data_IF_764785732717
#
_entry.id   IF_764785732717
#
_cell.length_a   1.000
_cell.length_b   1.000
_cell.length_c   1.000
_cell.angle_alpha   90.00
_cell.angle_beta   90.00
_cell.angle_gamma   90.00
#
_symmetry.space_group_name_H-M   'P 1'
#
loop_
_entity.id
_entity.type
_entity.pdbx_description
1 polymer ?
#
# COMPACT_ATOMS: atom_id res chain seq x y z
N UNK A 1 45.70 -66.50 34.76
CA UNK A 1 44.93 -66.83 36.14
C UNK A 1 44.77 -65.36 36.74
N UNK A 2 43.09 -65.08 36.85
CA UNK A 2 42.76 -64.39 37.91
C UNK A 2 43.17 -62.81 37.87
N UNK A 3 41.60 -62.23 36.78
CA UNK A 3 40.66 -61.57 37.45
C UNK A 3 40.84 -60.17 37.77
N UNK A 4 40.12 -59.23 37.37
CA UNK A 4 39.46 -58.32 38.32
C UNK A 4 38.85 -57.49 37.32
N UNK A 5 37.20 -57.19 37.52
CA UNK A 5 36.56 -56.52 36.81
C UNK A 5 36.55 -54.66 37.24
N UNK A 6 36.36 -53.96 36.86
CA UNK A 6 35.93 -51.97 36.95
C UNK A 6 35.45 -51.24 35.85
N UNK A 7 33.97 -51.26 36.20
CA UNK A 7 33.17 -50.64 35.57
C UNK A 7 33.25 -49.25 35.24
N UNK A 8 33.34 -48.92 34.03
CA UNK A 8 33.28 -48.13 33.41
C UNK A 8 32.05 -47.40 32.46
N UNK A 9 31.52 -46.77 33.08
CA UNK A 9 29.91 -46.24 32.65
C UNK A 9 29.94 -44.97 31.17
N UNK A 10 29.83 -45.67 30.02
CA UNK A 10 29.70 -44.30 29.21
C UNK A 10 28.79 -43.62 29.19
N UNK A 11 28.22 -42.31 29.91
CA UNK A 11 27.63 -40.98 29.92
C UNK A 11 27.82 -40.85 28.69
N UNK A 12 27.14 -41.38 27.70
CA UNK A 12 27.12 -40.81 26.48
C UNK A 12 26.03 -39.21 26.75
N UNK A 13 26.45 -38.61 27.21
CA UNK A 13 26.13 -37.13 27.07
C UNK A 13 25.09 -36.41 26.47
N UNK A 14 23.50 -36.85 26.09
CA UNK A 14 22.59 -36.28 25.55
C UNK A 14 23.15 -34.97 26.02
N UNK A 15 23.54 -34.00 24.87
CA UNK A 15 23.15 -32.46 24.73
C UNK A 15 21.97 -32.91 24.30
N UNK A 16 21.28 -32.00 24.74
CA UNK A 16 19.66 -31.32 23.80
C UNK A 16 20.44 -30.63 22.42
N UNK A 17 19.96 -31.24 21.48
CA UNK A 17 20.44 -30.98 20.05
C UNK A 17 19.70 -29.42 20.07
N UNK A 18 20.43 -28.18 20.43
CA UNK A 18 19.29 -27.08 20.08
C UNK A 18 19.66 -26.73 18.83
N UNK A 19 18.22 -26.95 18.31
CA UNK A 19 17.56 -27.04 16.92
C UNK A 19 17.75 -24.96 17.12
N UNK A 20 18.67 -24.32 16.65
CA UNK A 20 18.49 -23.30 16.23
C UNK A 20 17.52 -23.16 15.04
N UNK A 21 16.37 -22.96 15.40
CA UNK A 21 15.64 -22.78 14.22
C UNK A 21 15.90 -20.77 14.05
N UNK A 22 16.10 -20.61 12.47
CA UNK A 22 16.80 -19.46 12.14
C UNK A 22 15.28 -18.51 12.64
N UNK A 23 15.64 -17.55 13.65
CA UNK A 23 14.50 -16.39 13.57
C UNK A 23 13.97 -15.58 12.39
N UNK A 24 12.79 -15.93 12.24
CA UNK A 24 12.29 -15.15 10.95
C UNK A 24 12.13 -16.20 9.76
N UNK A 25 12.31 -17.75 9.81
CA UNK A 25 12.35 -18.34 8.54
C UNK A 25 11.23 -19.48 8.44
N UNK A 26 10.16 -19.03 7.79
CA UNK A 26 8.44 -19.96 7.69
C UNK A 26 9.08 -20.06 6.53
N UNK A 27 9.14 -21.19 5.91
CA UNK A 27 8.80 -22.22 5.14
C UNK A 27 7.72 -23.02 4.51
N UNK A 28 6.58 -22.85 3.29
CA UNK A 28 5.68 -23.74 3.09
C UNK A 28 6.07 -25.19 2.13
N UNK A 29 6.21 -25.91 2.82
CA UNK A 29 6.63 -27.17 2.14
C UNK A 29 5.60 -28.40 1.40
N UNK A 30 4.52 -27.82 1.80
CA UNK A 30 3.15 -28.25 1.60
C UNK A 30 2.08 -27.07 1.38
N UNK A 31 1.04 -27.54 0.72
CA UNK A 31 -0.14 -26.31 0.87
C UNK A 31 -0.82 -26.59 2.26
N UNK A 32 -1.35 -25.25 1.97
CA UNK A 32 -2.03 -25.19 4.04
C UNK A 32 -3.31 -24.21 3.16
N UNK A 33 -4.34 -24.21 4.54
CA UNK A 33 -5.63 -23.88 4.57
C UNK A 33 -5.66 -22.65 5.18
N UNK A 34 -5.90 -21.93 4.97
CA UNK A 34 -6.01 -20.44 5.83
C UNK A 34 -7.74 -19.62 5.47
N UNK A 35 -8.74 -19.88 5.99
CA UNK A 35 -9.94 -19.24 6.57
C UNK A 35 -10.07 -18.06 6.45
N UNK A 36 -10.77 -17.70 5.95
CA UNK A 36 -10.76 -15.99 6.08
C UNK A 36 -12.17 -15.70 5.57
N UNK A 37 -13.38 -14.93 6.42
CA UNK A 37 -14.76 -14.09 6.06
C UNK A 37 -15.03 -15.66 5.95
N UNK A 38 -15.00 -16.85 6.55
CA UNK A 38 -16.01 -18.24 6.18
C UNK A 38 -15.06 -19.04 4.46
N UNK A 39 -14.27 -18.25 4.09
CA UNK A 39 -14.06 -18.67 2.67
C UNK A 39 -12.59 -19.73 3.15
N UNK A 40 -12.58 -20.64 3.00
CA UNK A 40 -11.29 -21.74 2.94
C UNK A 40 -10.62 -21.40 1.59
N UNK A 41 -9.14 -20.95 1.61
CA UNK A 41 -8.03 -20.40 0.79
C UNK A 41 -6.96 -21.44 1.00
N UNK A 42 -6.11 -22.27 -0.28
CA UNK A 42 -5.81 -23.04 -0.51
C UNK A 42 -4.04 -21.80 -0.36
N UNK A 43 -3.35 -22.17 0.42
CA UNK A 43 -2.32 -20.82 -0.09
C UNK A 43 -1.14 -22.02 -0.01
N UNK A 44 -0.32 -22.14 -1.05
CA UNK A 44 1.08 -22.90 -1.34
C UNK A 44 2.35 -21.99 -2.06
N UNK A 45 3.86 -22.57 -2.09
CA UNK A 45 4.76 -21.97 -2.36
C UNK A 45 5.93 -22.69 -2.46
N UNK A 46 6.55 -22.63 -3.12
CA UNK A 46 8.00 -23.58 -3.41
C UNK A 46 9.39 -23.59 -3.44
N UNK A 47 9.55 -22.06 -2.93
CA UNK A 47 10.42 -21.76 -2.16
C UNK A 47 10.41 -20.87 -0.76
N UNK A 48 9.08 -20.20 -0.58
CA UNK A 48 8.87 -19.16 0.00
C UNK A 48 9.64 -18.92 1.51
N UNK A 49 10.22 -17.75 1.95
CA UNK A 49 10.85 -17.46 3.09
C UNK A 49 10.16 -16.35 3.09
N UNK A 50 8.46 -16.57 4.02
CA UNK A 50 7.51 -16.08 4.64
C UNK A 50 7.64 -15.41 5.90
N UNK A 51 8.10 -13.81 6.05
CA UNK A 51 8.60 -13.42 7.13
C UNK A 51 7.17 -12.94 8.03
N UNK A 52 6.04 -13.15 7.47
CA UNK A 52 4.81 -13.24 8.79
C UNK A 52 3.88 -13.15 7.90
N UNK A 53 2.67 -14.20 8.39
CA UNK A 53 1.33 -13.86 8.37
C UNK A 53 0.27 -13.65 8.97
N UNK A 54 -0.36 -12.98 8.89
CA UNK A 54 -1.37 -12.61 9.73
C UNK A 54 -2.89 -13.05 9.23
N UNK A 55 -3.73 -13.81 9.87
CA UNK A 55 -5.07 -13.80 9.51
C UNK A 55 -5.84 -13.04 10.25
N UNK A 56 -7.29 -11.78 9.94
CA UNK A 56 -7.91 -11.49 10.08
C UNK A 56 -9.38 -11.85 9.73
N UNK A 57 -10.27 -11.37 10.50
CA UNK A 57 -11.64 -11.68 10.20
C UNK A 57 -12.21 -11.47 8.59
N UNK A 58 -11.93 -10.69 7.95
CA UNK A 58 -12.13 -10.41 6.51
C UNK A 58 -10.56 -10.87 5.60
N UNK A 59 -9.91 -10.44 6.08
CA UNK A 59 -8.45 -11.19 4.67
C UNK A 59 -7.30 -11.44 5.85
N UNK A 60 -6.81 -11.93 5.07
CA UNK A 60 -5.10 -12.03 5.54
C UNK A 60 -3.79 -11.25 5.18
N UNK A 61 -2.97 -11.03 5.67
CA UNK A 61 -2.09 -10.38 5.54
C UNK A 61 -0.92 -11.27 5.23
N UNK A 62 0.14 -11.06 4.09
CA UNK A 62 1.64 -12.29 4.03
C UNK A 62 2.18 -11.16 3.30
N UNK A 63 3.91 -11.38 4.25
CA UNK A 63 5.29 -10.21 4.20
C UNK A 63 6.12 -11.77 3.80
N UNK A 64 6.54 -11.54 2.21
CA UNK A 64 7.09 -12.10 1.55
C UNK A 64 8.71 -11.46 1.23
N UNK A 65 10.02 -12.63 1.61
CA UNK A 65 10.49 -11.92 0.80
C UNK A 65 11.23 -12.13 -0.25
N UNK A 66 12.27 -11.33 -1.11
CA UNK A 66 12.87 -12.26 -2.68
C UNK A 66 13.12 -12.96 -3.17
N UNK A 67 12.47 -13.71 -3.83
CA UNK A 67 12.87 -14.78 -4.73
C UNK A 67 11.88 -15.92 -4.04
N UNK A 68 10.28 -15.37 -3.30
CA UNK A 68 9.83 -16.12 -2.64
C UNK A 68 8.79 -16.53 -4.06
N UNK A 69 8.08 -17.72 -3.89
CA UNK A 69 6.90 -17.71 -4.64
C UNK A 69 5.76 -17.76 -3.38
N UNK A 70 4.79 -17.34 -3.86
CA UNK A 70 3.50 -17.61 -3.10
C UNK A 70 2.07 -17.14 -4.00
N UNK A 71 1.20 -18.51 -3.47
CA UNK A 71 0.04 -18.74 -4.38
C UNK A 71 -0.78 -19.08 -3.54
N UNK A 72 -2.21 -18.60 -4.07
CA UNK A 72 -3.18 -18.34 -3.15
C UNK A 72 -4.52 -18.97 -4.11
N UNK A 73 -5.88 -19.82 -3.55
CA UNK A 73 -6.64 -20.40 -4.37
C UNK A 73 -7.87 -20.58 -4.08
N UNK A 74 -8.65 -20.13 -4.27
CA UNK A 74 -10.01 -20.38 -3.84
C UNK A 74 -10.93 -21.43 -4.09
N UNK A 75 -11.14 -22.48 -3.60
CA UNK A 75 -11.78 -23.78 -4.45
C UNK A 75 -13.35 -23.54 -4.87
N UNK A 76 -13.87 -22.60 -4.26
CA UNK A 76 -14.94 -22.19 -4.36
C UNK A 76 -15.43 -21.40 -5.22
N UNK A 77 -14.27 -20.31 -6.43
CA UNK A 77 -14.26 -19.97 -7.17
C UNK A 77 -14.53 -18.52 -6.74
N UNK A 78 -13.77 -18.15 -5.82
CA UNK A 78 -14.68 -16.98 -5.02
C UNK A 78 -13.47 -15.66 -5.35
N UNK A 79 -13.64 -14.67 -5.76
CA UNK A 79 -13.06 -13.59 -6.26
C UNK A 79 -12.27 -12.97 -5.52
N UNK A 80 -10.78 -13.59 -5.56
CA UNK A 80 -9.66 -12.70 -4.31
C UNK A 80 -9.49 -11.18 -5.02
N UNK A 81 -9.59 -10.43 -4.12
CA UNK A 81 -9.53 -8.90 -4.05
C UNK A 81 -7.88 -8.89 -3.26
N UNK A 82 -6.78 -8.02 -3.85
CA UNK A 82 -5.52 -8.32 -3.10
C UNK A 82 -5.19 -6.79 -3.57
N UNK A 83 -3.82 -5.89 -2.48
CA UNK A 83 -3.49 -4.81 -2.52
C UNK A 83 -1.88 -5.61 -2.06
N UNK A 84 -0.78 -5.11 -3.15
CA UNK A 84 0.77 -5.27 -2.41
C UNK A 84 1.22 -4.44 -2.22
N UNK A 85 1.90 -4.13 -0.97
CA UNK A 85 2.88 -3.01 -1.05
C UNK A 85 4.03 -3.54 -0.69
N UNK A 86 5.64 -3.05 -1.92
CA UNK A 86 6.58 -3.29 -2.33
C UNK A 86 7.72 -2.35 -1.48
N UNK A 87 8.46 -2.61 -1.46
CA UNK A 87 9.87 -1.96 -1.40
C UNK A 87 10.44 -1.88 -2.19
N UNK A 88 11.42 -0.38 -2.89
CA UNK A 88 12.57 -0.25 -3.65
C UNK A 88 11.66 0.05 -5.04
N UNK A 89 12.47 -0.26 -6.27
CA UNK A 89 11.98 0.37 -7.44
C UNK A 89 11.65 -0.88 -8.77
N UNK A 90 11.34 -1.36 -7.91
CA UNK A 90 10.87 -2.98 -9.40
C UNK A 90 9.41 -3.56 -8.11
N UNK A 91 8.28 -3.67 -9.28
CA UNK A 91 7.01 -4.01 -8.72
C UNK A 91 7.49 -5.86 -8.75
N UNK A 92 6.32 -6.56 -7.68
CA UNK A 92 6.49 -8.12 -7.97
C UNK A 92 5.96 -8.40 -9.07
N UNK A 93 6.19 -9.54 -9.14
CA UNK A 93 5.03 -10.48 -10.87
C UNK A 93 4.31 -10.53 -10.09
N UNK A 94 3.24 -10.36 -10.26
CA UNK A 94 1.32 -10.70 -9.70
C UNK A 94 0.66 -11.60 -11.07
N UNK A 95 0.43 -12.59 -10.62
CA UNK A 95 -0.77 -13.18 -11.78
C UNK A 95 -2.08 -13.64 -11.18
N UNK A 96 -3.26 -12.71 -11.30
CA UNK A 96 -4.30 -13.49 -10.78
C UNK A 96 -5.44 -13.53 -12.36
N UNK A 97 -5.91 -14.85 -11.72
CA UNK A 97 -6.85 -15.70 -12.92
C UNK A 97 -8.33 -15.78 -11.93
N UNK A 98 -8.95 -15.28 -12.37
CA UNK A 98 -10.20 -15.02 -11.88
C UNK A 98 -11.25 -15.06 -13.67
N UNK A 99 -11.74 -16.78 -13.09
CA UNK A 99 -12.59 -17.46 -14.54
C UNK A 99 -13.85 -18.28 -13.71
N UNK A 100 -14.82 -18.97 -14.58
CA UNK A 100 -15.09 -19.69 -14.27
C UNK A 100 -15.15 -21.14 -14.21
N UNK A 101 -13.86 -21.28 -14.07
CA UNK A 101 -12.97 -22.54 -13.49
C UNK A 101 -11.88 -22.60 -12.56
N UNK A 102 -11.68 -21.29 -12.32
CA UNK A 102 -10.29 -20.96 -11.63
C UNK A 102 -10.31 -19.35 -10.84
N UNK A 103 -9.61 -19.86 -9.83
CA UNK A 103 -9.66 -18.87 -8.91
C UNK A 103 -8.50 -18.58 -8.34
N UNK A 104 -7.74 -17.88 -8.67
CA UNK A 104 -5.93 -18.20 -8.01
C UNK A 104 -5.42 -16.77 -8.02
N UNK A 105 -4.67 -16.51 -7.04
CA UNK A 105 -3.81 -15.22 -7.24
C UNK A 105 -1.61 -16.02 -6.52
N UNK A 106 -0.95 -15.84 -7.51
CA UNK A 106 0.21 -15.72 -7.35
C UNK A 106 1.44 -14.94 -7.46
N UNK A 107 2.27 -14.68 -6.59
CA UNK A 107 2.97 -13.15 -6.20
C UNK A 107 4.75 -13.37 -6.36
N UNK A 108 5.33 -13.44 -6.81
CA UNK A 108 6.34 -13.83 -6.76
C UNK A 108 7.47 -11.83 -6.68
N UNK A 109 7.55 -11.59 -5.76
CA UNK A 109 8.73 -10.51 -5.27
C UNK A 109 10.38 -10.62 -5.55
N UNK A 110 10.38 -9.97 -7.20
CA UNK A 110 12.15 -9.92 -7.84
C UNK A 110 13.08 -9.72 -6.78
N UNK A 111 12.64 -8.00 -6.19
CA UNK A 111 14.05 -7.27 -5.56
C UNK A 111 14.17 -6.61 -4.16
N UNK A 112 12.74 -7.21 -3.71
CA UNK A 112 12.52 -6.48 -2.02
C UNK A 112 11.56 -7.65 -1.71
N UNK A 113 11.34 -6.96 -0.14
CA UNK A 113 10.43 -7.68 0.90
C UNK A 113 8.98 -7.20 0.35
N UNK A 114 7.71 -7.86 -0.05
CA UNK A 114 6.67 -7.31 -0.39
C UNK A 114 5.48 -8.30 0.56
N UNK A 115 5.02 -7.20 0.94
CA UNK A 115 3.41 -7.39 1.92
C UNK A 115 2.39 -7.07 0.88
N UNK A 116 1.46 -8.52 0.99
CA UNK A 116 0.27 -8.66 0.41
C UNK A 116 -0.77 -8.67 1.20
N UNK A 117 -2.15 -8.12 1.34
CA UNK A 117 -3.22 -8.25 1.93
C UNK A 117 -4.04 -9.08 1.02
N UNK A 118 -4.62 -9.98 1.18
CA UNK A 118 -5.56 -10.53 0.10
C UNK A 118 -7.12 -10.72 1.06
N UNK A 119 -8.02 -10.09 0.43
CA UNK A 119 -9.78 -9.79 1.04
C UNK A 119 -10.33 -10.52 -0.47
N UNK A 120 -10.68 -12.58 0.47
CA UNK A 120 -11.57 -12.86 -0.80
C UNK A 120 -13.27 -12.25 -0.52
N UNK A 121 -13.74 -12.68 -1.60
CA UNK A 121 -15.37 -11.81 -1.56
C UNK A 121 -15.99 -13.01 -1.76
N UNK A 122 -17.70 -12.98 -0.86
CA UNK A 122 -18.53 -14.02 -1.70
C UNK A 122 -19.04 -14.21 -2.49
N UNK A 123 -18.68 -13.13 -3.71
CA UNK A 123 -18.70 -13.37 -5.12
C UNK A 123 -18.10 -13.76 -5.71
N UNK A 124 -18.47 -14.80 -6.55
CA UNK A 124 -17.96 -15.77 -7.72
C UNK A 124 -17.39 -15.48 -9.01
N UNK A 125 -16.29 -16.01 -9.68
CA UNK A 125 -15.48 -15.22 -10.82
C UNK A 125 -16.51 -15.85 -11.86
N UNK A 126 -16.56 -15.27 -12.70
CA UNK A 126 -17.81 -15.52 -13.89
C UNK A 126 -16.93 -16.21 -14.85
N UNK A 127 -17.55 -17.12 -15.87
CA UNK A 127 -17.35 -17.72 -16.81
C UNK A 127 -17.42 -16.80 -17.89
N UNK A 128 -16.14 -16.53 -18.66
CA UNK A 128 -16.52 -15.71 -20.11
C UNK A 128 -17.17 -16.62 -21.35
N UNK A 129 -18.44 -16.06 -21.65
CA UNK A 129 -19.04 -16.86 -22.24
C UNK A 129 -18.15 -17.36 -23.59
N UNK A 130 -18.32 -18.54 -23.57
CA UNK A 130 -17.22 -19.19 -24.79
C UNK A 130 -18.42 -19.41 -26.13
N UNK A 131 -18.39 -18.09 -26.90
CA UNK A 131 -18.98 -18.65 -28.47
C UNK A 131 -18.40 -19.86 -29.06
N UNK A 132 -18.86 -21.08 -28.94
CA UNK A 132 -18.18 -22.33 -29.55
C UNK A 132 -18.59 -22.33 -30.95
N UNK A 133 -17.61 -22.16 -31.85
CA UNK A 133 -17.58 -22.86 -33.54
C UNK A 133 -17.46 -24.16 -33.90
N UNK A 134 -18.89 -24.60 -33.18
CA UNK A 134 -18.30 -26.17 -33.89
C UNK A 134 -18.74 -25.97 -35.55
N UNK A 135 -17.60 -26.27 -36.50
CA UNK A 135 -17.72 -26.38 -37.37
C UNK A 135 -17.58 -28.04 -37.50
N UNK A 136 -19.33 -28.72 -38.26
CA UNK A 136 -18.88 -29.92 -38.75
C UNK A 136 -19.46 -29.50 -40.54
N UNK A 137 -19.37 -30.12 -41.23
CA UNK A 137 -20.10 -30.54 -42.23
C UNK A 137 -20.91 -31.67 -42.56
N UNK A 138 -22.21 -31.65 -43.09
CA UNK A 138 -23.02 -32.64 -43.65
C UNK A 138 -24.34 -32.70 -44.13
N UNK A 139 -24.55 -32.59 -45.54
CA UNK A 139 -25.33 -32.95 -46.42
C UNK A 139 -26.39 -33.83 -45.93
N UNK A 140 -27.65 -33.66 -46.35
CA UNK A 140 -29.16 -34.28 -46.17
C UNK A 140 -30.26 -33.59 -45.76
N UNK A 141 -31.51 -34.12 -47.12
CA UNK A 141 -32.62 -33.39 -46.74
C UNK A 141 -33.30 -33.48 -46.01
N UNK A 142 -34.30 -33.02 -45.69
CA UNK A 142 -35.61 -33.21 -45.07
C UNK A 142 -36.43 -32.02 -44.43
N UNK A 143 -37.85 -31.66 -45.22
CA UNK A 143 -38.66 -30.71 -45.28
C UNK A 143 -39.34 -30.00 -44.09
N UNK A 144 -38.38 -29.08 -42.96
CA UNK A 144 -39.01 -28.65 -41.82
C UNK A 144 -39.71 -27.27 -42.10
N UNK A 145 -41.01 -26.86 -41.64
CA UNK A 145 -41.32 -25.80 -41.19
C UNK A 145 -40.11 -24.17 -41.41
N UNK A 146 -40.13 -23.26 -42.22
CA UNK A 146 -39.56 -22.10 -41.87
C UNK A 146 -40.64 -21.35 -40.64
N UNK A 147 -40.42 -21.65 -39.63
CA UNK A 147 -40.74 -20.39 -38.57
C UNK A 147 -39.79 -19.37 -39.02
N UNK A 148 -40.31 -18.27 -39.55
CA UNK A 148 -39.18 -17.03 -39.69
C UNK A 148 -39.54 -16.40 -38.49
N UNK A 149 -38.69 -16.51 -37.36
CA UNK A 149 -38.50 -15.58 -36.50
C UNK A 149 -37.98 -14.77 -36.57
N UNK A 150 -39.08 -13.50 -36.83
CA UNK A 150 -38.49 -11.97 -36.26
C UNK A 150 -37.24 -11.78 -35.40
N UNK A 151 -36.90 -10.85 -36.29
CA UNK A 151 -35.14 -10.51 -35.63
C UNK A 151 -35.48 -9.44 -34.45
N UNK A 152 -36.20 -9.69 -33.43
CA UNK A 152 -36.24 -9.17 -32.27
C UNK A 152 -34.95 -8.96 -32.23
N UNK A 153 -34.39 -8.02 -31.17
CA UNK A 153 -33.48 -6.95 -30.31
C UNK A 153 -31.91 -8.32 -30.16
N UNK A 154 -31.16 -7.92 -31.13
CA UNK A 154 -29.69 -7.92 -30.68
C UNK A 154 -29.70 -6.50 -30.77
N UNK A 155 -29.92 -5.43 -30.68
CA UNK A 155 -29.58 -3.81 -31.02
C UNK A 155 -29.66 -3.20 -29.29
N UNK A 156 -30.11 -4.12 -28.40
CA UNK A 156 -30.14 -3.62 -27.04
C UNK A 156 -28.95 -3.43 -26.27
N UNK A 157 -27.51 -4.40 -26.18
CA UNK A 157 -26.76 -4.75 -25.86
C UNK A 157 -25.86 -3.61 -26.23
N UNK A 158 -25.88 -3.17 -27.08
CA UNK A 158 -24.49 -2.64 -27.18
C UNK A 158 -24.82 -0.76 -26.97
N UNK A 159 -26.38 -0.62 -27.31
CA UNK A 159 -26.46 0.94 -26.84
C UNK A 159 -26.50 0.87 -25.38
N UNK A 160 -26.52 -0.16 -24.34
CA UNK A 160 -26.08 0.11 -23.52
C UNK A 160 -24.73 -0.09 -23.12
N UNK A 161 -23.85 -0.32 -23.57
CA UNK A 161 -22.66 -0.40 -23.55
C UNK A 161 -21.74 1.12 -24.03
N UNK A 162 -22.74 1.24 -25.12
CA UNK A 162 -21.94 2.87 -25.66
C UNK A 162 -21.85 3.73 -24.17
N UNK A 163 -23.47 3.65 -23.94
CA UNK A 163 -24.34 5.09 -22.96
C UNK A 163 -22.94 4.51 -21.57
N UNK A 164 -22.82 3.10 -21.33
CA UNK A 164 -22.06 3.19 -19.90
C UNK A 164 -20.38 3.25 -20.49
N UNK A 165 -20.02 3.51 -21.55
CA UNK A 165 -18.75 4.28 -22.14
C UNK A 165 -18.59 5.47 -22.10
N UNK A 166 -19.97 6.12 -22.14
CA UNK A 166 -19.61 7.52 -21.50
C UNK A 166 -20.18 8.16 -20.74
N UNK A 167 -20.65 7.63 -19.62
CA UNK A 167 -20.79 7.55 -18.24
C UNK A 167 -19.34 7.49 -18.07
N UNK A 168 -18.53 6.79 -17.89
CA UNK A 168 -17.61 6.34 -17.69
C UNK A 168 -16.26 7.48 -18.12
N UNK A 169 -16.32 7.71 -19.22
CA UNK A 169 -15.56 8.79 -20.01
C UNK A 169 -15.90 10.51 -19.11
N UNK A 170 -17.25 10.55 -19.17
CA UNK A 170 -17.77 11.82 -17.72
C UNK A 170 -17.24 11.66 -16.45
N UNK A 171 -17.27 10.32 -15.91
CA UNK A 171 -17.07 9.98 -14.70
C UNK A 171 -14.67 10.55 -14.73
N UNK A 172 -14.39 10.18 -15.81
CA UNK A 172 -13.03 10.38 -15.04
C UNK A 172 -12.76 11.73 -15.82
N UNK A 173 -13.42 12.77 -16.87
CA UNK A 173 -13.64 13.77 -16.71
C UNK A 173 -13.69 14.62 -15.49
N UNK A 174 -14.46 13.97 -14.62
CA UNK A 174 -15.45 14.78 -13.36
C UNK A 174 -13.78 14.61 -12.55
N UNK A 175 -13.61 13.30 -12.57
CA UNK A 175 -12.27 12.64 -11.41
C UNK A 175 -11.25 13.85 -12.30
N UNK A 176 -10.77 13.76 -13.12
CA UNK A 176 -9.77 14.65 -13.57
C UNK A 176 -10.10 16.16 -13.22
N UNK A 177 -10.75 16.86 -13.59
CA UNK A 177 -10.88 18.17 -12.54
C UNK A 177 -11.48 18.07 -11.85
N UNK A 178 -11.49 17.06 -10.60
CA UNK A 178 -11.48 16.69 -8.99
C UNK A 178 -9.73 16.83 -8.58
N UNK A 179 -9.23 15.93 -9.43
CA UNK A 179 -7.38 15.64 -9.41
C UNK A 179 -7.17 17.35 -9.76
N UNK A 180 -7.41 17.91 -10.52
CA UNK A 180 -6.70 19.31 -10.83
C UNK A 180 -7.81 20.08 -9.68
N UNK A 181 -8.31 20.34 -9.05
CA UNK A 181 -9.09 20.65 -7.84
C UNK A 181 -8.17 20.50 -6.75
N UNK A 182 -7.83 19.12 -6.58
CA UNK A 182 -6.52 18.43 -5.59
C UNK A 182 -5.17 19.01 -5.86
N UNK A 183 -4.71 18.85 -6.82
CA UNK A 183 -3.51 18.99 -7.48
C UNK A 183 -3.30 21.08 -7.77
N UNK A 184 -4.52 21.23 -8.25
CA UNK A 184 -4.60 22.95 -8.42
C UNK A 184 -5.80 23.59 -7.29
N UNK A 185 -6.12 22.63 -6.67
CA UNK A 185 -5.78 23.73 -5.59
C UNK A 185 -4.60 24.13 -5.59
N UNK A 186 -4.28 25.75 -5.83
CA UNK A 186 -3.15 26.46 -5.82
C UNK A 186 -2.32 25.68 -5.28
N UNK A 187 -0.93 24.85 -5.84
CA UNK A 187 0.28 25.54 -5.01
C UNK A 187 -0.24 26.54 -4.36
N UNK A 188 -0.41 26.96 -3.23
CA UNK A 188 -0.72 28.10 -3.09
C UNK A 188 0.13 29.48 -3.19
N UNK A 189 0.73 29.65 -4.58
CA UNK A 189 1.98 30.15 -4.99
C UNK A 189 3.23 29.87 -4.32
N UNK A 190 3.90 29.34 -5.06
CA UNK A 190 5.76 29.48 -4.99
C UNK A 190 5.78 30.66 -4.73
N UNK A 191 5.33 30.95 -3.73
CA UNK A 191 6.28 32.95 -3.25
C UNK A 191 6.95 31.88 -2.79
N UNK A 192 7.86 32.25 -3.50
CA UNK A 192 9.45 32.50 -3.46
C UNK A 192 9.13 33.33 -1.68
N UNK A 193 9.25 32.96 -0.41
CA UNK A 193 9.14 33.51 0.70
C UNK A 193 9.44 34.50 1.03
N UNK A 194 8.55 35.41 0.40
CA UNK A 194 9.32 37.45 0.10
C UNK A 194 8.94 38.06 1.70
N UNK A 195 10.16 37.50 2.43
CA UNK A 195 9.88 38.22 3.96
C UNK A 195 10.73 37.36 4.60
N UNK A 196 12.02 38.45 4.74
CA UNK A 196 13.01 38.32 6.04
C UNK A 196 11.96 38.67 7.53
N UNK A 197 11.77 37.17 8.25
CA UNK A 197 11.66 37.60 10.08
C UNK A 197 12.67 38.21 10.30
N UNK A 198 12.24 39.56 10.86
CA UNK A 198 13.13 40.78 11.82
C UNK A 198 12.67 40.72 12.70
N UNK A 199 11.39 40.45 13.37
CA UNK A 199 11.13 40.35 14.95
C UNK A 199 11.29 38.58 15.81
N UNK A 200 11.69 39.12 17.06
CA UNK A 200 11.44 37.49 18.04
C UNK A 200 10.16 36.99 17.51
N UNK A 201 10.17 36.10 17.83
CA UNK A 201 8.83 34.83 17.84
C UNK A 201 8.38 34.08 18.69
N UNK A 202 7.24 33.91 19.43
CA UNK A 202 7.54 33.01 20.81
C UNK A 202 5.74 33.13 20.76
N UNK A 203 5.65 31.84 21.66
CA UNK A 203 3.85 31.40 22.08
C UNK A 203 3.30 32.66 21.87
N UNK A 204 2.31 32.83 21.51
CA UNK A 204 1.44 33.55 21.53
C UNK A 204 1.83 34.45 20.72
N UNK A 205 2.80 35.00 20.31
CA UNK A 205 2.92 36.03 18.94
C UNK A 205 1.99 35.84 17.74
N UNK A 206 1.99 37.11 17.39
CA UNK A 206 0.91 37.17 16.08
C UNK A 206 0.95 38.10 14.87
N UNK A 207 0.80 38.12 13.71
CA UNK A 207 1.05 38.76 12.04
C UNK A 207 1.70 37.96 10.93
N UNK A 208 2.45 38.49 10.25
CA UNK A 208 2.37 38.61 9.13
C UNK A 208 4.16 38.00 9.21
N UNK A 209 4.75 38.40 10.35
CA UNK A 209 5.91 37.74 10.22
C UNK A 209 5.97 35.36 10.93
N UNK A 210 4.72 35.40 11.70
CA UNK A 210 4.61 34.19 12.17
C UNK A 210 4.02 33.09 11.07
N UNK A 211 3.15 34.03 10.22
CA UNK A 211 2.73 33.46 8.60
C UNK A 211 3.85 33.12 7.75
N UNK A 212 4.56 34.13 7.25
CA UNK A 212 5.81 33.74 6.95
C UNK A 212 6.82 32.73 7.30
N UNK A 213 6.95 32.62 8.75
CA UNK A 213 7.55 31.67 9.33
C UNK A 213 6.55 30.07 9.22
N UNK A 214 5.50 29.71 9.62
CA UNK A 214 4.98 29.17 9.22
C UNK A 214 4.69 28.64 7.60
N UNK A 215 5.08 29.33 6.79
CA UNK A 215 5.18 29.09 5.30
C UNK A 215 6.86 28.49 5.04
N UNK A 216 7.54 28.79 5.68
CA UNK A 216 9.03 28.73 5.51
C UNK A 216 8.71 27.22 6.06
N UNK A 217 8.42 27.13 7.27
CA UNK A 217 8.71 25.52 8.06
C UNK A 217 8.17 24.47 7.28
N UNK A 218 6.88 24.66 6.48
CA UNK A 218 6.14 23.87 5.56
C UNK A 218 6.32 23.60 4.64
N UNK A 219 7.76 24.50 3.62
CA UNK A 219 8.14 24.62 2.30
C UNK A 219 9.56 23.43 2.76
N UNK A 220 9.88 23.61 4.30
CA UNK A 220 11.39 23.07 4.12
C UNK A 220 11.52 21.67 5.44
N UNK A 221 10.10 20.99 4.41
CA UNK A 221 9.39 19.71 5.32
C UNK A 221 9.94 19.52 6.63
N UNK A 222 9.35 20.62 8.05
CA UNK A 222 8.99 20.97 9.28
C UNK A 222 7.55 21.57 9.18
N UNK A 223 6.22 20.50 8.62
CA UNK A 223 5.28 21.00 8.44
C UNK A 223 4.47 21.25 9.90
N UNK A 224 3.72 22.41 9.78
CA UNK A 224 3.20 22.67 11.18
C UNK A 224 1.71 21.60 11.55
N UNK A 225 1.04 21.69 10.37
CA UNK A 225 0.00 20.62 10.39
C UNK A 225 -0.63 19.90 9.11
N UNK A 226 -0.90 18.39 9.18
CA UNK A 226 -1.00 17.62 7.80
C UNK A 226 -2.42 18.70 7.09
N UNK A 227 -3.40 19.34 7.76
CA UNK A 227 -4.14 19.10 7.46
C UNK A 227 -5.12 20.48 8.60
N UNK A 228 -5.96 21.51 7.93
CA UNK A 228 -6.26 22.47 8.65
C UNK A 228 -5.24 23.65 8.94
N UNK A 229 -6.07 24.46 9.86
CA UNK A 229 -4.82 25.85 10.28
C UNK A 229 -3.59 25.51 10.40
N UNK A 230 -2.55 25.94 9.67
CA UNK A 230 -1.01 26.12 9.96
C UNK A 230 -0.25 25.06 8.87
N UNK A 231 -1.63 24.19 8.03
CA UNK A 231 -1.22 23.07 6.75
C UNK A 231 -0.42 23.89 5.94
N UNK A 232 0.18 23.44 5.21
CA UNK A 232 0.49 24.27 3.61
C UNK A 232 -0.56 24.33 3.12
N UNK A 233 -0.22 25.75 2.74
CA UNK A 233 -1.10 26.85 2.05
C UNK A 233 -2.49 27.11 3.21
N UNK A 234 -2.63 26.95 4.11
CA UNK A 234 -3.61 27.56 5.19
C UNK A 234 -2.67 27.99 6.13
N UNK A 235 -1.58 28.60 6.11
CA UNK A 235 -0.63 29.25 7.14
C UNK A 235 -1.70 30.28 7.59
N UNK A 236 -1.33 30.42 9.02
CA UNK A 236 -2.31 31.18 10.50
C UNK A 236 -0.91 32.39 10.63
N UNK A 237 -1.63 33.47 10.95
CA UNK A 237 -0.80 34.65 11.92
C UNK A 237 -0.59 34.37 13.34
N UNK A 238 -0.68 33.35 13.89
CA UNK A 238 -0.60 32.78 15.34
C UNK A 238 0.66 31.98 15.46
N UNK A 239 1.13 32.06 16.63
CA UNK A 239 2.05 31.10 17.14
C UNK A 239 1.98 30.31 17.85
N UNK A 240 1.35 29.16 17.81
CA UNK A 240 0.47 27.94 18.39
C UNK A 240 1.85 27.09 18.80
N UNK A 241 0.80 26.19 19.50
CA UNK A 241 1.88 24.87 20.20
C UNK A 241 2.66 23.95 18.93
N UNK A 242 1.60 23.81 17.47
CA UNK A 242 2.04 22.70 16.66
C UNK A 242 3.16 24.16 15.67
N UNK A 243 3.21 25.16 15.75
CA UNK A 243 3.98 26.49 15.54
C UNK A 243 5.43 25.98 15.99
N UNK A 244 5.30 25.98 17.51
CA UNK A 244 6.33 25.76 18.68
C UNK A 244 7.11 24.46 18.36
N UNK A 245 6.47 23.47 17.89
CA UNK A 245 6.89 21.89 17.65
C UNK A 245 8.04 22.04 16.11
N UNK A 246 7.10 22.74 15.17
CA UNK A 246 8.02 22.93 13.79
C UNK A 246 9.74 23.80 14.17
N UNK A 247 9.27 24.71 15.35
CA UNK A 247 10.08 25.40 15.36
C UNK A 247 11.66 25.06 16.16
N UNK A 248 10.87 23.79 16.97
CA UNK A 248 12.15 23.23 17.83
C UNK A 248 12.72 21.94 16.82
N UNK A 249 11.89 21.21 16.39
CA UNK A 249 12.24 20.42 14.97
C UNK A 249 13.31 21.34 14.55
N UNK A 250 13.22 22.35 13.78
CA UNK A 250 14.29 23.39 12.98
C UNK A 250 15.37 23.28 13.65
N UNK A 251 15.46 23.83 15.02
CA UNK A 251 16.41 24.01 15.92
C UNK A 251 17.53 23.01 16.03
N UNK A 252 16.29 21.77 16.28
CA UNK A 252 17.35 20.83 16.31
C UNK A 252 18.45 20.08 15.16
N UNK A 253 17.63 20.44 13.87
CA UNK A 253 17.50 19.97 13.00
C UNK A 253 19.06 20.98 12.28
N UNK A 254 19.43 22.10 12.40
CA UNK A 254 20.54 22.65 12.39
C UNK A 254 21.41 23.38 13.29
N UNK A 255 21.42 22.51 14.61
CA UNK A 255 22.30 22.86 15.63
C UNK A 255 21.99 24.07 16.78
N UNK A 256 20.82 24.60 16.78
CA UNK A 256 20.89 26.34 16.90
C UNK A 256 20.73 26.28 18.67
N UNK A 257 19.33 25.00 18.93
CA UNK A 257 18.81 24.74 20.34
C UNK A 257 18.46 23.89 20.35
N UNK A 258 18.44 22.85 21.78
CA UNK A 258 17.86 21.88 21.95
C UNK A 258 17.04 22.00 23.32
N UNK A 259 16.65 20.47 23.57
CA UNK A 259 15.60 20.72 25.13
C UNK A 259 16.58 21.47 26.59
N UNK A 260 16.02 22.26 27.07
CA UNK A 260 16.81 22.58 27.88
C UNK A 260 17.78 24.17 27.65
N UNK A 261 17.82 24.62 26.56
CA UNK A 261 19.01 25.62 25.80
C UNK A 261 17.81 26.70 26.25
N UNK A 262 18.08 27.74 26.66
CA UNK A 262 17.51 29.35 26.00
C UNK A 262 17.12 29.32 24.31
N UNK A 263 15.57 29.70 24.86
CA UNK A 263 15.35 30.08 23.51
C UNK A 263 14.96 28.71 22.39
N UNK A 264 15.07 27.60 22.94
CA UNK A 264 13.91 26.41 22.77
C UNK A 264 12.85 26.51 21.99
N UNK A 265 12.42 26.74 21.18
CA UNK A 265 11.08 26.74 20.48
C UNK A 265 10.43 28.30 20.59
N UNK A 266 11.38 28.98 20.18
CA UNK A 266 11.28 30.05 19.92
C UNK A 266 12.18 30.64 19.08
N UNK A 267 11.92 31.92 18.21
CA UNK A 267 12.77 32.33 17.16
C UNK A 267 13.42 33.65 17.52
N UNK A 268 14.19 33.13 17.92
CA UNK A 268 15.41 34.46 18.16
C UNK A 268 16.28 34.69 17.34
N UNK A 269 17.22 35.88 17.87
CA UNK A 269 18.35 36.11 16.39
C UNK A 269 18.48 35.03 15.98
N UNK A 270 19.64 34.37 16.39
CA UNK A 270 20.24 33.13 15.69
C UNK A 270 19.14 32.13 15.01
N UNK A 271 18.30 31.64 15.24
CA UNK A 271 16.62 30.85 14.65
C UNK A 271 16.66 32.38 13.58
N UNK A 272 16.12 33.21 13.34
CA UNK A 272 16.01 34.15 12.46
C UNK A 272 16.82 34.38 11.13
N UNK A 273 18.08 34.39 11.85
CA UNK A 273 19.79 34.53 10.57
C UNK A 273 19.69 33.03 10.01
N UNK A 274 19.60 32.10 10.66
CA UNK A 274 19.49 30.73 9.63
C UNK A 274 18.46 30.29 8.70
N UNK A 275 17.13 31.08 9.51
CA UNK A 275 15.82 30.71 8.63
C UNK A 275 15.96 31.81 7.21
N UNK A 276 16.57 33.14 7.63
CA UNK A 276 16.70 33.92 6.43
C UNK A 276 17.81 33.96 5.33
N UNK A 277 18.72 32.98 5.91
CA UNK A 277 19.76 32.48 4.81
C UNK A 277 19.39 31.63 4.36
N UNK A 278 18.69 30.69 4.72
CA UNK A 278 17.84 29.44 4.23
C UNK A 278 16.82 29.68 3.07
N UNK A 279 15.89 31.08 3.29
CA UNK A 279 14.86 31.38 2.69
C UNK A 279 15.63 32.47 1.47
N UNK A 280 16.47 32.40 1.26
CA UNK A 280 17.62 33.39 0.33
C UNK A 280 18.09 32.64 -1.09
N UNK A 281 18.09 31.27 -0.87
CA UNK A 281 18.46 30.12 -1.42
C UNK A 281 17.35 29.36 -2.36
#
# INVERSE_FOLDING_TARGET
MKKLLLSGSIAVLLLPGLAFAAFNDVSLTTDADISVNSITLDVSGSTSVIESIIVNSTNFVATLQSGSIFKVSASGLQKLGYDVIYAGNQSPSIDSICTGSASTLELSPVVASTTVTVTPSSTLCAAAAVTASSGTSGSGGGSVTTVIASPVAVAATTASREAQINSIMQAIAALQAQIQTLTGAPAAQVSAISGKITSNLSSGSRGASVKTLQQFLNTHGLTVASSGPGSPGNETETFGGLTRQAVQKFQEKYNIAGPGIPGYGTVGPKTRAKINELSAQ
#
